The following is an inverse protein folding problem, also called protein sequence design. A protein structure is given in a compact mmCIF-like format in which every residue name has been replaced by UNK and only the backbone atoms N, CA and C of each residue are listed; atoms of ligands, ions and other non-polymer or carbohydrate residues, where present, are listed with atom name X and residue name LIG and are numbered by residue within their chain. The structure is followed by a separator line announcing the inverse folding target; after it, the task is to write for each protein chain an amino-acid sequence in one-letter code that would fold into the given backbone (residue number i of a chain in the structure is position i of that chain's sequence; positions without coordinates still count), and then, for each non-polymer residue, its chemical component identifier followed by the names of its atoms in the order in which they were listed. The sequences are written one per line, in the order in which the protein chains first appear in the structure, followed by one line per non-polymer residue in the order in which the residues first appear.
data_IF_168071504377
#
_entry.id   IF_168071504377
#
_cell.length_a   1.000
_cell.length_b   1.000
_cell.length_c   1.000
_cell.angle_alpha   90.00
_cell.angle_beta   90.00
_cell.angle_gamma   90.00
#
_symmetry.space_group_name_H-M   'P 1'
#
loop_
_entity.id
_entity.type
_entity.pdbx_description
1 polymer ?
#
# COMPACT_ATOMS: atom_id res chain seq x y z
N UNK A 1 7.65 -33.99 -3.83
CA UNK A 1 6.70 -33.90 -2.00
C UNK A 1 8.06 -32.84 -1.65
N UNK A 2 8.07 -31.53 -1.10
CA UNK A 2 9.20 -30.55 -1.29
C UNK A 2 8.50 -29.02 -0.33
N UNK A 3 7.39 -29.23 -0.46
CA UNK A 3 6.23 -27.94 -0.23
C UNK A 3 6.17 -28.02 0.65
N UNK A 4 6.12 -29.00 2.01
CA UNK A 4 5.21 -28.75 3.19
C UNK A 4 6.00 -28.17 4.61
N UNK A 5 7.53 -27.86 4.69
CA UNK A 5 8.01 -27.19 4.86
C UNK A 5 8.32 -25.81 4.81
N UNK A 6 8.45 -25.26 4.03
CA UNK A 6 8.16 -23.67 3.79
C UNK A 6 7.17 -23.11 4.29
N UNK A 7 5.82 -23.24 4.37
CA UNK A 7 4.67 -22.81 4.93
C UNK A 7 4.28 -23.30 6.60
N UNK A 8 5.32 -24.29 7.07
CA UNK A 8 4.90 -24.53 8.63
C UNK A 8 6.03 -23.44 9.37
N UNK A 9 7.52 -23.09 8.94
CA UNK A 9 8.17 -21.76 9.74
C UNK A 9 7.87 -20.26 9.65
N UNK A 10 6.92 -19.69 8.96
CA UNK A 10 6.10 -18.86 8.42
C UNK A 10 5.23 -18.76 9.56
N UNK A 11 4.26 -19.55 10.42
CA UNK A 11 2.95 -19.58 10.94
C UNK A 11 2.96 -19.62 12.25
N UNK A 12 4.16 -19.50 12.93
CA UNK A 12 4.39 -19.69 14.34
C UNK A 12 5.47 -18.42 15.26
N UNK A 13 4.82 -17.45 14.97
CA UNK A 13 5.16 -16.67 16.04
C UNK A 13 4.36 -15.23 16.13
N UNK A 14 3.70 -14.97 16.85
CA UNK A 14 2.91 -13.51 17.21
C UNK A 14 3.62 -12.55 16.82
N UNK A 15 4.27 -11.28 16.03
CA UNK A 15 5.37 -10.47 15.55
C UNK A 15 4.31 -9.15 15.90
N UNK A 16 5.06 -7.99 17.04
CA UNK A 16 4.66 -6.83 17.13
C UNK A 16 3.30 -5.87 16.34
N UNK A 17 2.46 -5.34 16.82
CA UNK A 17 1.33 -5.30 16.29
C UNK A 17 -0.07 -6.24 15.93
N UNK A 18 -0.09 -7.55 16.30
CA UNK A 18 -0.97 -8.03 16.38
C UNK A 18 -1.57 -9.18 15.03
N UNK A 19 -0.42 -8.76 13.93
CA UNK A 19 -0.42 -8.99 12.55
C UNK A 19 1.27 -9.55 12.13
N UNK A 20 1.21 -11.07 11.63
CA UNK A 20 2.23 -11.41 11.28
C UNK A 20 2.87 -11.20 10.13
N UNK A 21 4.05 -11.74 9.56
CA UNK A 21 4.66 -11.30 8.22
C UNK A 21 3.54 -11.81 7.28
N UNK A 22 3.14 -12.81 7.43
CA UNK A 22 2.25 -13.13 6.04
C UNK A 22 0.99 -12.21 5.41
N UNK A 23 0.47 -11.76 6.99
CA UNK A 23 -0.60 -10.87 6.65
C UNK A 23 -0.15 -9.51 6.15
N UNK A 24 0.89 -9.34 6.76
CA UNK A 24 1.51 -7.52 6.12
C UNK A 24 1.75 -7.78 4.68
N UNK A 25 2.38 -9.00 4.20
CA UNK A 25 2.97 -9.09 2.93
C UNK A 25 1.65 -9.65 2.00
N UNK A 26 0.65 -10.22 2.38
CA UNK A 26 -0.90 -10.40 1.91
C UNK A 26 -1.50 -8.99 1.67
N UNK A 27 -1.27 -7.81 2.14
CA UNK A 27 -2.00 -6.61 2.66
C UNK A 27 -0.96 -5.33 2.14
N UNK A 28 0.29 -5.66 1.81
CA UNK A 28 1.62 -4.37 1.57
C UNK A 28 1.38 -3.98 -0.11
N UNK A 29 0.47 -4.11 -0.92
CA UNK A 29 0.37 -2.97 -1.59
C UNK A 29 -0.99 -2.02 -1.41
N UNK A 30 -2.07 -2.81 -0.40
CA UNK A 30 -3.44 -1.92 -0.23
C UNK A 30 -2.69 -1.10 0.80
N UNK A 31 -1.82 -1.56 1.44
CA UNK A 31 -0.84 -0.39 2.58
C UNK A 31 -0.65 0.38 1.72
N UNK A 32 0.70 0.26 0.47
CA UNK A 32 1.32 1.38 -0.16
C UNK A 32 0.21 2.26 -0.97
N UNK A 33 -0.81 2.32 -1.80
CA UNK A 33 -1.62 2.74 -2.40
C UNK A 33 -2.63 3.54 -1.19
N UNK A 34 -2.70 3.06 -0.14
CA UNK A 34 -3.39 4.00 1.04
C UNK A 34 -4.70 3.36 1.06
N UNK A 35 -5.26 2.25 0.29
CA UNK A 35 -6.73 1.79 0.46
C UNK A 35 -7.17 0.73 1.27
N UNK A 36 -6.46 0.53 2.41
CA UNK A 36 -6.68 -0.06 3.63
C UNK A 36 -8.19 0.89 4.24
N UNK A 37 -9.09 0.01 4.40
CA UNK A 37 -10.12 0.45 4.79
C UNK A 37 -10.51 0.97 6.41
N UNK A 38 -9.66 -0.50 6.56
CA UNK A 38 -9.52 -0.69 8.12
C UNK A 38 -8.56 -0.12 9.02
N UNK A 39 -8.43 1.64 9.78
CA UNK A 39 -7.63 2.10 10.23
C UNK A 39 -6.71 1.41 11.32
N UNK A 40 -7.42 0.17 12.30
CA UNK A 40 -6.66 -0.76 12.88
C UNK A 40 -5.89 -0.82 12.16
N UNK A 41 -6.03 -1.99 11.25
CA UNK A 41 -5.19 -2.89 10.33
C UNK A 41 -4.17 -2.28 9.95
N UNK A 42 -4.38 -0.97 9.10
CA UNK A 42 -3.45 0.04 9.14
C UNK A 42 -1.90 0.38 10.02
N UNK A 43 -2.58 0.73 11.36
CA UNK A 43 -1.72 0.64 12.32
C UNK A 43 -0.88 -0.44 12.79
N UNK A 44 -1.66 -1.61 12.36
CA UNK A 44 -0.72 -3.08 13.10
C UNK A 44 0.12 -3.23 12.17
N UNK A 45 0.00 -3.14 10.56
CA UNK A 45 0.86 -3.41 9.82
C UNK A 45 2.19 -1.83 9.81
N UNK A 46 1.78 -0.82 9.84
CA UNK A 46 3.06 0.07 10.54
C UNK A 46 3.83 -0.61 11.48
N UNK A 47 3.59 -0.47 12.95
CA UNK A 47 4.12 -1.06 13.72
C UNK A 47 4.52 -2.22 13.63
N UNK A 48 4.10 -3.65 12.97
CA UNK A 48 5.08 -4.50 12.83
C UNK A 48 6.16 -4.27 11.26
N UNK A 49 6.27 -2.81 10.62
CA UNK A 49 7.10 -2.79 9.85
C UNK A 49 8.04 -1.79 10.25
N UNK A 50 7.84 -1.02 11.25
CA UNK A 50 8.65 -0.52 12.42
C UNK A 50 9.76 -1.34 12.64
N UNK A 51 9.36 -2.36 13.31
CA UNK A 51 10.16 -3.13 14.12
C UNK A 51 10.75 -4.67 13.18
N UNK A 52 9.93 -4.99 12.40
CA UNK A 52 10.10 -6.26 11.72
C UNK A 52 11.67 -6.35 10.53
N UNK A 53 12.91 -6.48 10.89
CA UNK A 53 14.06 -6.51 10.18
C UNK A 53 13.62 -7.33 8.92
N UNK A 54 12.93 -8.66 8.68
CA UNK A 54 12.26 -9.13 7.18
C UNK A 54 11.42 -8.41 6.61
N UNK A 55 10.30 -7.76 6.92
CA UNK A 55 9.55 -7.43 6.17
C UNK A 55 9.94 -5.90 5.74
N UNK A 56 10.73 -5.26 6.59
CA UNK A 56 11.03 -3.87 6.27
C UNK A 56 11.98 -4.06 4.77
N UNK A 57 12.56 -4.80 4.56
CA UNK A 57 13.60 -4.36 3.36
C UNK A 57 12.68 -4.65 2.19
N UNK A 58 11.84 -5.33 2.08
CA UNK A 58 10.21 -5.81 1.08
C UNK A 58 9.98 -4.34 0.78
N UNK A 59 9.26 -3.70 1.74
CA UNK A 59 8.44 -2.88 2.05
C UNK A 59 9.29 -1.50 1.29
N UNK A 60 10.16 -1.29 1.62
CA UNK A 60 10.88 -0.41 1.41
C UNK A 60 11.41 -0.60 -0.40
N UNK A 61 12.09 -1.69 -0.46
CA UNK A 61 11.82 -1.73 -1.83
C UNK A 61 10.97 -1.43 -2.89
N UNK A 62 9.47 -1.86 -2.39
CA UNK A 62 8.42 -1.60 -3.25
C UNK A 62 8.01 -0.32 -2.96
N UNK A 63 8.09 0.24 -1.89
CA UNK A 63 7.71 1.66 -2.05
C UNK A 63 8.59 2.80 -2.70
N UNK A 64 9.73 2.40 -2.85
CA UNK A 64 10.88 2.78 -4.03
C UNK A 64 10.69 2.02 -5.61
N UNK A 65 10.27 1.07 -5.28
CA UNK A 65 10.17 1.19 -6.87
C UNK A 65 9.10 1.52 -7.61
N UNK A 66 7.60 1.49 -7.17
CA UNK A 66 6.89 2.45 -7.30
C UNK A 66 7.00 3.99 -7.37
N UNK A 67 7.48 4.39 -6.61
CA UNK A 67 7.82 5.80 -6.58
C UNK A 67 8.59 5.92 -8.13
N UNK A 68 9.60 4.97 -8.35
CA UNK A 68 10.38 5.18 -9.64
C UNK A 68 9.39 5.02 -10.52
N UNK A 69 8.26 3.65 -10.54
CA UNK A 69 7.57 3.43 -11.84
C UNK A 69 6.31 4.96 -12.05
N UNK A 70 6.39 5.64 -10.81
CA UNK A 70 5.16 6.62 -11.27
C UNK A 70 5.87 7.59 -12.00
N UNK A 71 7.25 7.88 -11.77
CA UNK A 71 8.48 8.88 -12.17
C UNK A 71 8.30 8.91 -13.71
N UNK A 72 8.25 7.78 -14.34
CA UNK A 72 8.31 7.39 -15.30
C UNK A 72 7.38 7.66 -16.56
N UNK A 73 6.14 7.99 -15.79
CA UNK A 73 4.61 7.86 -16.58
C UNK A 73 3.76 9.07 -16.94
N UNK A 74 4.79 10.12 -16.83
CA UNK A 74 4.18 11.90 -16.96
C UNK A 74 4.07 12.09 -18.64
N UNK A 75 2.81 11.17 -19.15
CA UNK A 75 1.85 11.97 -20.32
C UNK A 75 1.48 13.47 -19.72
N UNK A 76 1.58 14.71 -19.99
CA UNK A 76 0.96 15.91 -19.51
C UNK A 76 -0.60 15.33 -19.80
N UNK A 77 -1.31 15.66 -18.81
CA UNK A 77 -3.39 15.37 -19.22
C UNK A 77 -3.50 16.79 -19.98
N UNK A 78 -3.84 16.38 -21.18
CA UNK A 78 -4.45 17.58 -22.07
C UNK A 78 -5.05 18.50 -21.11
N UNK A 79 -4.70 19.60 -21.55
CA UNK A 79 -5.43 20.82 -21.16
C UNK A 79 -6.90 20.96 -21.24
N UNK A 80 -7.46 20.44 -22.19
CA UNK A 80 -9.40 19.91 -21.86
C UNK A 80 -9.76 19.32 -21.45
N UNK A 81 -9.02 18.45 -20.79
CA UNK A 81 -9.48 17.54 -19.82
C UNK A 81 -9.59 18.14 -17.97
N UNK A 82 -8.16 19.06 -17.75
CA UNK A 82 -8.01 20.08 -16.48
C UNK A 82 -9.61 20.80 -16.96
N UNK A 83 -9.72 21.61 -17.82
CA UNK A 83 -10.88 22.37 -18.33
C UNK A 83 -12.55 21.75 -17.33
N UNK A 84 -12.02 20.81 -18.37
CA UNK A 84 -13.82 19.67 -18.03
C UNK A 84 -14.06 19.32 -16.68
N UNK A 85 -12.92 18.87 -15.89
CA UNK A 85 -12.96 18.64 -14.93
C UNK A 85 -13.50 20.01 -13.76
N UNK A 86 -12.33 21.06 -14.19
CA UNK A 86 -12.69 22.27 -13.56
C UNK A 86 -14.11 22.65 -13.48
N UNK A 87 -14.35 22.89 -14.41
CA UNK A 87 -16.20 23.04 -14.88
C UNK A 87 -16.84 22.14 -14.15
N UNK A 88 -17.25 20.84 -14.04
CA UNK A 88 -17.71 20.20 -12.93
C UNK A 88 -17.89 20.35 -11.95
N UNK A 89 -16.44 20.89 -11.50
CA UNK A 89 -16.88 21.09 -9.93
C UNK A 89 -16.88 22.15 -9.17
N UNK A 90 -16.68 23.40 -10.30
CA UNK A 90 -17.74 24.64 -10.28
C UNK A 90 -18.97 24.68 -10.55
N UNK A 91 -19.15 23.63 -11.20
CA UNK A 91 -21.07 23.84 -11.34
C UNK A 91 -22.02 22.82 -9.89
N UNK A 92 -21.44 21.97 -9.49
CA UNK A 92 -21.48 21.12 -8.08
C UNK A 92 -21.48 22.27 -7.25
N UNK A 93 -20.34 22.79 -7.02
CA UNK A 93 -20.54 24.16 -5.79
C UNK A 93 -21.52 24.79 -5.83
N UNK A 94 -22.23 25.33 -6.91
CA UNK A 94 -23.00 26.24 -7.54
C UNK A 94 -24.85 25.90 -6.86
N UNK A 95 -24.43 24.75 -6.98
CA UNK A 95 -25.72 23.79 -6.58
C UNK A 95 -26.67 23.72 -5.21
N UNK A 96 -25.13 23.79 -4.46
CA UNK A 96 -25.40 24.02 -3.02
C UNK A 96 -25.55 25.61 -2.47
#
# INVERSE_FOLDING_TARGET
MTGFIRDIIAKMMPQPGGIDCGGVMAQLYEYLDGELDDPALQEKIRAHLEKCRRCYPRYNFEKAFLHFVSDQGHTNAPPELRRKIFQSLLEEESQD
#
